data_IF_937401782049
#
_entry.id   IF_937401782049
#
_cell.length_a   1.000
_cell.length_b   1.000
_cell.length_c   1.000
_cell.angle_alpha   90.00
_cell.angle_beta   90.00
_cell.angle_gamma   90.00
#
_symmetry.space_group_name_H-M   'P 1'
#
loop_
_entity.id
_entity.type
_entity.pdbx_description
1 polymer ?
#
# COMPACT_ATOMS: atom_id res chain seq x y z
N UNK A 1 33.42 -13.57 -18.87
CA UNK A 1 32.83 -14.01 -17.46
C UNK A 1 32.31 -12.45 -16.64
N UNK A 2 33.62 -11.73 -16.76
CA UNK A 2 33.27 -10.48 -16.20
C UNK A 2 32.16 -9.67 -16.61
N UNK A 3 31.87 -9.76 -18.08
CA UNK A 3 30.76 -8.91 -18.60
C UNK A 3 29.19 -9.83 -17.81
N UNK A 4 29.47 -10.91 -17.88
CA UNK A 4 28.28 -11.97 -17.94
C UNK A 4 27.91 -11.45 -16.12
N UNK A 5 28.65 -11.45 -14.90
CA UNK A 5 28.63 -10.92 -13.83
C UNK A 5 28.20 -9.90 -13.68
N UNK A 6 28.44 -8.77 -14.49
CA UNK A 6 27.93 -7.52 -14.14
C UNK A 6 26.38 -7.29 -14.97
N UNK A 7 26.24 -8.08 -16.05
CA UNK A 7 24.73 -8.41 -16.10
C UNK A 7 23.54 -8.66 -15.32
N UNK A 8 24.16 -9.96 -14.96
CA UNK A 8 23.53 -10.57 -13.64
C UNK A 8 23.49 -9.75 -12.28
N UNK A 9 24.67 -9.34 -11.54
CA UNK A 9 24.23 -8.14 -11.01
C UNK A 9 23.49 -6.89 -11.70
N UNK A 10 23.50 -6.54 -12.30
CA UNK A 10 21.87 -5.25 -13.03
C UNK A 10 21.29 -6.05 -12.99
N UNK A 11 20.68 -7.23 -13.46
CA UNK A 11 19.12 -7.91 -13.50
C UNK A 11 18.77 -7.84 -12.26
N UNK A 12 19.53 -8.23 -11.07
CA UNK A 12 18.68 -8.14 -9.35
C UNK A 12 19.01 -7.38 -8.95
N UNK A 13 19.42 -5.95 -9.27
CA UNK A 13 19.02 -4.71 -8.87
C UNK A 13 18.14 -4.23 -9.89
N UNK A 14 17.71 -4.69 -10.90
CA UNK A 14 16.39 -4.18 -11.64
C UNK A 14 15.14 -4.59 -11.01
N UNK A 15 15.53 -6.51 -10.76
CA UNK A 15 14.66 -6.96 -10.12
C UNK A 15 13.90 -5.76 -8.66
N UNK A 16 15.04 -5.82 -7.96
CA UNK A 16 14.38 -5.18 -6.57
C UNK A 16 14.10 -3.51 -6.68
N UNK A 17 14.21 -2.45 -8.00
CA UNK A 17 13.43 -1.26 -8.14
C UNK A 17 12.17 -1.95 -8.67
N UNK A 18 11.72 -2.95 -9.53
CA UNK A 18 10.85 -3.17 -10.32
C UNK A 18 9.47 -3.87 -9.31
N UNK A 19 10.17 -4.28 -7.76
CA UNK A 19 9.18 -4.81 -6.68
C UNK A 19 8.94 -3.90 -6.07
N UNK A 20 9.79 -2.35 -5.89
CA UNK A 20 9.42 -1.13 -5.08
C UNK A 20 8.62 -1.02 -5.80
N UNK A 21 8.31 -0.29 -7.13
CA UNK A 21 7.70 0.79 -7.78
C UNK A 21 6.56 -0.03 -8.06
N UNK A 22 6.26 -1.23 -8.07
CA UNK A 22 5.31 -2.13 -7.94
C UNK A 22 4.19 -1.78 -6.41
N UNK A 23 4.88 -2.22 -5.81
CA UNK A 23 4.44 -1.78 -4.06
C UNK A 23 4.35 -0.19 -3.80
N UNK A 24 5.03 0.58 -4.38
CA UNK A 24 4.51 1.86 -4.29
C UNK A 24 3.29 2.01 -5.52
N UNK A 25 2.92 1.86 -6.66
CA UNK A 25 1.85 1.96 -7.08
C UNK A 25 0.47 0.71 -6.59
N UNK A 26 0.93 -0.34 -5.91
CA UNK A 26 -0.22 -1.04 -4.98
C UNK A 26 -0.83 0.02 -3.72
N UNK A 27 0.53 0.48 -3.34
CA UNK A 27 0.53 1.27 -1.99
C UNK A 27 -0.39 3.03 -1.85
N UNK A 28 -0.11 3.12 -3.53
CA UNK A 28 -1.10 4.34 -3.90
C UNK A 28 -2.43 3.99 -4.39
N UNK A 29 -2.91 2.88 -4.87
CA UNK A 29 -4.72 2.50 -5.40
C UNK A 29 -5.16 2.08 -3.71
N UNK A 30 -4.35 1.70 -3.15
CA UNK A 30 -5.09 1.45 -1.59
C UNK A 30 -5.69 2.59 -0.88
N UNK A 31 -4.52 3.93 -1.05
CA UNK A 31 -4.60 5.32 -0.56
C UNK A 31 -6.16 6.28 -1.38
N UNK A 32 -6.06 5.62 -2.43
CA UNK A 32 -7.10 6.50 -3.15
C UNK A 32 -8.51 5.56 -3.22
N UNK A 33 -8.43 3.85 -2.75
CA UNK A 33 -9.22 3.46 -1.90
C UNK A 33 -9.87 4.22 -0.91
N UNK A 34 -8.38 4.19 -0.10
CA UNK A 34 -9.09 4.52 1.69
C UNK A 34 -9.75 6.02 1.34
N UNK A 35 -9.33 7.05 0.79
CA UNK A 35 -10.07 8.62 0.57
C UNK A 35 -11.67 8.16 0.24
N UNK A 36 -11.95 7.51 -0.95
CA UNK A 36 -13.61 7.02 -1.22
C UNK A 36 -14.00 6.54 -0.11
N UNK A 37 -12.93 5.61 0.64
CA UNK A 37 -14.42 4.76 1.46
C UNK A 37 -14.22 5.62 2.67
N UNK A 38 -13.65 7.09 2.98
CA UNK A 38 -13.53 7.73 4.05
C UNK A 38 -14.91 8.70 3.92
N UNK A 39 -15.19 9.41 2.57
CA UNK A 39 -16.24 10.22 1.84
C UNK A 39 -17.32 9.36 1.83
N UNK A 40 -17.95 8.62 1.30
CA UNK A 40 -18.93 7.09 1.14
C UNK A 40 -19.53 6.86 3.04
N UNK A 41 -18.41 6.92 3.83
CA UNK A 41 -18.60 6.64 5.30
C UNK A 41 -18.95 7.57 5.95
N UNK A 42 -18.56 8.41 5.33
CA UNK A 42 -19.26 10.53 5.81
C UNK A 42 -19.96 10.54 5.27
N UNK A 43 -20.56 10.26 4.46
CA UNK A 43 -22.02 10.25 3.85
C UNK A 43 -23.40 9.68 4.24
N UNK A 44 -23.00 8.44 4.18
CA UNK A 44 -23.46 7.86 4.95
C UNK A 44 -24.00 7.58 6.64
N UNK A 45 -22.77 8.23 7.44
CA UNK A 45 -23.50 9.15 8.48
C UNK A 45 -24.41 9.99 8.73
N UNK A 46 -23.69 10.79 7.21
CA UNK A 46 -24.50 12.37 7.22
C UNK A 46 -26.24 12.11 7.04
N UNK A 47 -26.90 10.83 6.20
CA UNK A 47 -27.68 10.43 6.42
C UNK A 47 -28.31 9.75 6.86
N UNK A 48 -27.38 8.84 7.80
CA UNK A 48 -28.41 8.28 8.92
C UNK A 48 -28.54 9.50 9.97
N UNK A 49 -27.55 10.56 9.95
CA UNK A 49 -27.78 11.42 11.25
C UNK A 49 -29.09 12.27 10.94
N UNK A 50 -29.54 12.36 9.11
CA UNK A 50 -30.37 13.54 8.67
C UNK A 50 -31.61 12.78 9.18
N UNK A 51 -31.79 11.26 8.49
CA UNK A 51 -32.78 10.21 8.91
C UNK A 51 -33.52 10.15 10.26
N UNK A 52 -32.75 10.39 11.05
CA UNK A 52 -32.74 9.76 12.73
C UNK A 52 -33.91 11.28 12.90
N UNK A 53 -33.12 12.38 12.50
CA UNK A 53 -33.56 13.31 13.04
C UNK A 53 -35.22 13.85 12.33
N UNK A 54 -35.50 13.26 11.07
CA UNK A 54 -36.84 13.40 10.09
C UNK A 54 -37.62 12.21 11.07
N UNK A 55 -36.99 11.33 11.55
CA UNK A 55 -37.93 9.81 12.24
C UNK A 55 -38.14 10.64 14.26
N UNK A 56 -37.54 11.29 14.52
CA UNK A 56 -37.63 12.56 15.68
C UNK A 56 -38.89 13.44 15.27
N UNK A 57 -38.49 14.03 14.39
CA UNK A 57 -39.60 14.89 13.95
C UNK A 57 -41.25 14.38 13.93
N UNK A 58 -41.51 13.16 13.16
CA UNK A 58 -42.43 12.50 12.44
C UNK A 58 -43.23 12.03 13.82
N UNK A 59 -42.18 11.61 14.61
CA UNK A 59 -42.61 11.12 16.02
C UNK A 59 -43.44 11.76 16.64
N UNK A 60 -42.88 13.10 16.73
CA UNK A 60 -43.64 14.75 17.48
C UNK A 60 -44.65 14.93 17.43
N UNK A 61 -44.80 15.27 15.31
CA UNK A 61 -46.15 15.54 14.94
C UNK A 61 -47.09 14.42 15.55
N UNK A 62 -46.40 13.05 15.25
CA UNK A 62 -47.89 11.85 15.90
C UNK A 62 -48.08 12.62 17.41
N UNK A 63 -47.38 12.74 18.19
CA UNK A 63 -48.02 12.49 19.33
C UNK A 63 -48.49 13.89 19.27
N UNK A 64 -48.29 15.00 19.18
CA UNK A 64 -49.13 16.37 18.87
C UNK A 64 -50.52 16.32 18.31
N UNK A 65 -50.78 15.61 17.14
CA UNK A 65 -51.83 15.20 16.38
C UNK A 65 -52.74 14.12 17.26
N UNK A 66 -52.00 13.22 18.18
CA UNK A 66 -53.11 12.53 18.70
C UNK A 66 -53.78 13.05 20.29
N UNK A 67 -53.36 14.28 19.92
CA UNK A 67 -53.40 15.26 21.17
C UNK A 67 -52.92 14.98 22.53
N UNK A 68 -51.98 13.86 22.48
CA UNK A 68 -51.38 13.84 23.70
C UNK A 68 -50.04 14.76 23.40
N UNK A 69 -49.36 15.38 24.96
CA UNK A 69 -48.70 16.69 25.36
C UNK A 69 -46.93 15.64 25.53
N UNK A 70 -46.20 16.54 24.57
CA UNK A 70 -44.65 16.18 24.69
C UNK A 70 -44.08 15.81 26.09
N UNK A 71 -44.76 15.50 27.53
CA UNK A 71 -44.55 15.31 28.50
C UNK A 71 -44.16 14.08 28.69
N UNK A 72 -43.72 13.34 29.68
CA UNK A 72 -43.81 11.93 30.25
C UNK A 72 -43.35 10.96 29.42
N UNK A 73 -43.87 9.69 28.89
CA UNK A 73 -43.38 9.09 28.10
C UNK A 73 -43.60 9.01 26.64
N UNK A 74 -44.16 10.06 26.11
CA UNK A 74 -44.07 10.88 24.78
C UNK A 74 -42.49 11.23 24.46
N UNK A 75 -42.04 11.76 25.71
CA UNK A 75 -40.29 12.72 25.58
C UNK A 75 -39.64 11.72 25.62
N UNK A 76 -39.83 11.14 26.76
CA UNK A 76 -38.71 9.43 27.21
C UNK A 76 -38.44 8.60 25.78
N UNK A 77 -39.53 8.41 24.97
CA UNK A 77 -39.36 7.58 23.33
C UNK A 77 -38.45 8.34 22.92
N UNK A 78 -38.77 10.15 22.10
CA UNK A 78 -38.42 10.94 21.57
C UNK A 78 -36.61 10.79 22.08
N UNK A 79 -36.16 10.81 23.07
CA UNK A 79 -35.10 10.82 24.45
C UNK A 79 -34.19 9.59 23.62
N UNK A 80 -34.72 8.29 23.97
CA UNK A 80 -34.33 6.78 23.42
C UNK A 80 -34.18 6.99 21.85
N UNK A 81 -35.18 7.30 20.99
CA UNK A 81 -34.59 7.79 19.71
C UNK A 81 -33.43 8.19 19.43
N UNK A 82 -33.02 9.35 20.17
CA UNK A 82 -31.96 10.00 19.90
C UNK A 82 -30.78 9.46 20.23
N UNK A 83 -31.53 8.47 21.57
CA UNK A 83 -29.65 7.83 22.02
C UNK A 83 -29.53 7.07 21.46
N UNK A 84 -30.28 6.31 20.62
CA UNK A 84 -30.05 4.75 19.93
C UNK A 84 -29.67 5.03 18.57
N UNK A 85 -30.10 6.66 18.26
CA UNK A 85 -29.48 6.62 16.73
C UNK A 85 -27.92 7.65 17.06
N UNK A 86 -27.77 8.11 17.80
CA UNK A 86 -26.49 8.68 18.61
C UNK A 86 -25.20 7.10 18.84
N UNK A 87 -25.90 6.33 19.29
CA UNK A 87 -24.95 4.99 19.47
C UNK A 87 -24.84 4.56 18.03
N UNK A 88 -25.76 4.57 17.39
CA UNK A 88 -25.44 3.90 15.62
C UNK A 88 -24.48 4.97 15.16
N UNK A 89 -24.66 6.24 15.11
CA UNK A 89 -23.54 6.74 14.21
C UNK A 89 -22.16 6.69 15.06
N UNK A 90 -22.14 6.37 16.15
CA UNK A 90 -20.70 6.17 17.17
C UNK A 90 -19.71 4.26 16.27
N UNK A 91 -20.79 3.80 16.82
CA UNK A 91 -20.61 2.73 16.51
C UNK A 91 -20.05 3.02 14.73
N UNK A 92 -20.81 3.29 13.74
CA UNK A 92 -20.22 3.57 12.27
C UNK A 92 -19.34 4.21 12.33
N UNK A 93 -18.92 5.46 13.15
CA UNK A 93 -17.58 6.07 13.34
C UNK A 93 -16.42 5.01 13.81
N UNK A 94 -16.87 4.25 14.61
CA UNK A 94 -15.53 2.96 15.18
C UNK A 94 -15.26 2.15 14.02
N UNK A 95 -16.21 1.97 13.50
CA UNK A 95 -16.17 0.80 12.19
C UNK A 95 -15.37 1.61 10.72
N UNK A 96 -15.80 2.36 10.48
CA UNK A 96 -14.78 3.39 9.59
C UNK A 96 -13.23 4.09 10.42
N UNK A 97 -13.17 3.93 11.76
CA UNK A 97 -12.06 4.52 12.00
C UNK A 97 -11.31 2.93 12.23
N UNK A 98 -11.39 1.46 12.29
CA UNK A 98 -11.09 0.38 12.22
C UNK A 98 -10.67 -0.12 11.06
N UNK A 99 -11.53 0.16 9.81
CA UNK A 99 -11.52 -0.57 8.64
C UNK A 99 -10.21 0.98 8.16
N UNK A 100 -10.20 2.23 8.17
CA UNK A 100 -9.52 3.05 8.50
C UNK A 100 -7.67 2.35 8.55
N UNK A 101 -7.21 2.05 9.54
CA UNK A 101 -6.26 1.90 10.70
C UNK A 101 -6.00 0.41 10.41
N UNK A 102 -6.91 -0.39 9.38
CA UNK A 102 -6.51 -1.79 8.99
C UNK A 102 -6.11 -1.56 7.28
N UNK A 103 -6.93 -1.06 6.98
CA UNK A 103 -6.18 0.00 5.45
C UNK A 103 -5.04 0.58 5.46
N UNK A 104 -4.03 1.45 6.86
CA UNK A 104 -2.94 1.83 6.67
C UNK A 104 -2.17 0.87 7.13
N UNK A 105 -2.38 -0.23 7.61
CA UNK A 105 -1.30 -1.10 8.36
C UNK A 105 -1.24 -2.01 7.01
N UNK A 106 -2.04 -2.27 5.84
CA UNK A 106 -1.92 -3.05 4.35
C UNK A 106 -0.92 -1.97 4.25
N UNK A 107 -1.17 -0.92 3.60
CA UNK A 107 0.01 0.00 2.91
C UNK A 107 0.98 0.09 3.63
N UNK A 108 1.38 0.08 4.83
CA UNK A 108 2.19 -0.34 5.20
C UNK A 108 2.94 -1.34 5.33
N UNK A 109 2.77 -2.22 5.26
CA UNK A 109 2.90 -3.77 4.98
C UNK A 109 3.15 -3.94 3.29
N UNK A 110 2.98 -3.90 2.65
CA UNK A 110 3.10 -3.62 0.98
C UNK A 110 4.67 -2.37 1.10
N UNK A 111 4.76 -1.38 1.32
CA UNK A 111 5.86 -0.71 1.02
C UNK A 111 6.76 -1.48 2.43
N UNK A 112 6.75 -2.30 3.27
CA UNK A 112 7.73 -2.70 3.92
C UNK A 112 8.41 -4.26 2.90
N UNK A 113 7.24 -4.65 2.11
CA UNK A 113 7.71 -5.88 1.28
C UNK A 113 8.43 -5.10 0.00
N UNK A 114 8.18 -3.60 -0.36
CA UNK A 114 8.86 -3.22 -1.63
C UNK A 114 10.27 -2.84 -1.60
N UNK A 115 10.27 -2.23 0.09
CA UNK A 115 11.96 -2.23 0.29
C UNK A 115 12.97 -3.50 0.72
N UNK A 116 11.75 -4.63 1.37
CA UNK A 116 12.87 -5.63 1.60
C UNK A 116 13.12 -6.31 0.37
N UNK A 117 12.27 -6.12 -1.11
CA UNK A 117 12.59 -6.07 -2.56
C UNK A 117 14.11 -5.70 -3.00
N UNK A 118 13.84 -4.22 -2.56
CA UNK A 118 14.85 -3.13 -3.27
C UNK A 118 16.44 -3.57 -2.25
N UNK A 119 16.43 -3.82 -1.32
CA UNK A 119 17.13 -4.47 -0.10
C UNK A 119 17.89 -5.78 -0.52
N UNK A 120 16.77 -6.67 -1.41
CA UNK A 120 16.92 -7.87 -1.17
C UNK A 120 17.97 -8.38 -3.04
N UNK A 121 17.32 -7.42 -3.77
CA UNK A 121 18.03 -7.06 -5.09
C UNK A 121 19.45 -6.86 -4.99
N UNK A 122 20.12 -5.42 -3.87
CA UNK A 122 20.80 -4.88 -3.79
C UNK A 122 21.95 -6.24 -3.24
N UNK A 123 21.58 -7.20 -2.02
CA UNK A 123 22.31 -7.70 -1.70
C UNK A 123 22.61 -8.85 -2.79
N UNK A 124 21.77 -9.42 -3.35
CA UNK A 124 22.05 -10.25 -4.70
C UNK A 124 23.23 -9.83 -5.80
N UNK A 125 22.90 -8.87 -5.92
CA UNK A 125 24.13 -8.28 -6.41
C UNK A 125 25.30 -7.93 -5.82
N UNK A 126 25.72 -7.52 -4.96
CA UNK A 126 26.36 -7.93 -3.96
C UNK A 126 27.46 -8.79 -3.92
N UNK A 127 26.43 -10.38 -3.03
CA UNK A 127 27.17 -11.62 -3.39
C UNK A 127 27.58 -11.75 -4.16
N UNK A 128 26.80 -11.55 -5.66
CA UNK A 128 27.45 -12.12 -7.25
C UNK A 128 28.75 -11.60 -7.46
N UNK A 129 28.93 -10.16 -7.12
CA UNK A 129 30.14 -9.06 -7.62
C UNK A 129 31.20 -10.19 -6.43
N UNK A 130 31.10 -9.76 -5.42
CA UNK A 130 31.95 -10.42 -3.95
C UNK A 130 32.76 -12.33 -4.66
N UNK A 131 31.84 -13.28 -5.12
CA UNK A 131 32.14 -14.48 -5.70
C UNK A 131 32.89 -14.27 -6.57
N UNK A 132 32.28 -13.29 -7.20
CA UNK A 132 33.26 -12.96 -8.82
C UNK A 132 35.13 -12.32 -8.32
N UNK A 133 34.47 -11.77 -7.60
CA UNK A 133 36.21 -11.13 -6.72
C UNK A 133 36.77 -12.12 -6.60
N UNK A 134 36.64 -13.05 -5.82
CA UNK A 134 36.92 -13.90 -4.78
C UNK A 134 37.32 -14.99 -6.06
N UNK A 135 36.49 -15.18 -6.60
CA UNK A 135 37.09 -16.58 -8.07
C UNK A 135 38.37 -16.21 -8.80
N UNK A 136 38.14 -14.39 -9.02
CA UNK A 136 39.31 -13.73 -9.91
C UNK A 136 40.43 -13.27 -8.63
N UNK A 137 40.68 -13.47 -8.04
CA UNK A 137 41.89 -12.72 -6.99
C UNK A 137 42.55 -13.95 -6.50
N UNK A 138 42.69 -14.69 -7.09
CA UNK A 138 43.61 -15.94 -7.45
C UNK A 138 44.58 -16.20 -8.92
N UNK A 139 43.79 -15.37 -9.95
CA UNK A 139 44.25 -15.40 -11.24
C UNK A 139 45.30 -14.49 -11.16
N UNK A 140 46.33 -14.55 -11.85
CA UNK A 140 47.58 -13.87 -12.88
C UNK A 140 46.36 -13.19 -13.86
N UNK A 141 46.93 -11.40 -13.43
CA UNK A 141 46.45 -10.51 -14.61
C UNK A 141 46.86 -11.57 -16.10
N UNK A 142 47.55 -11.75 -16.40
CA UNK A 142 47.79 -12.64 -17.84
C UNK A 142 46.99 -13.95 -18.13
N UNK A 143 46.04 -14.48 -17.03
CA UNK A 143 45.10 -15.39 -17.27
C UNK A 143 43.41 -14.48 -17.49
N UNK A 144 43.56 -13.27 -16.53
CA UNK A 144 42.75 -12.69 -17.01
C UNK A 144 42.53 -11.91 -18.79
N UNK A 145 43.42 -11.50 -18.88
CA UNK A 145 43.74 -11.33 -19.87
C UNK A 145 43.15 -12.19 -20.96
N UNK A 146 43.90 -13.55 -20.89
CA UNK A 146 43.10 -14.88 -21.62
C UNK A 146 41.75 -14.98 -21.34
N UNK A 147 40.88 -14.75 -20.69
CA UNK A 147 39.77 -14.85 -20.59
C UNK A 147 38.72 -13.75 -21.04
N UNK A 148 39.44 -12.50 -21.23
CA UNK A 148 38.96 -11.51 -21.71
C UNK A 148 38.98 -11.57 -23.26
N UNK A 149 40.12 -11.90 -24.09
CA UNK A 149 40.54 -12.11 -24.84
C UNK A 149 39.09 -13.17 -26.06
N UNK A 150 39.57 -14.70 -25.09
CA UNK A 150 38.70 -15.84 -25.46
C UNK A 150 36.55 -15.10 -25.42
N UNK A 151 36.80 -14.16 -24.72
CA UNK A 151 35.60 -13.65 -24.66
C UNK A 151 35.24 -12.99 -26.14
N UNK A 152 36.29 -11.88 -25.85
CA UNK A 152 36.13 -10.96 -27.03
C UNK A 152 36.11 -11.75 -29.04
N UNK A 153 36.69 -12.84 -29.04
CA UNK A 153 36.28 -14.00 -30.01
C UNK A 153 35.31 -14.88 -29.91
N UNK A 154 34.70 -14.57 -29.02
CA UNK A 154 33.45 -15.77 -29.12
C UNK A 154 32.32 -15.15 -29.28
N UNK A 155 32.34 -13.82 -29.18
CA UNK A 155 31.02 -12.89 -28.74
C UNK A 155 30.71 -11.80 -30.05
N UNK A 156 32.41 -12.07 -30.57
CA UNK A 156 32.29 -10.87 -31.91
C UNK A 156 32.35 -9.61 -31.58
N UNK A 157 32.36 -9.11 -30.21
CA UNK A 157 32.46 -8.37 -29.83
C UNK A 157 34.23 -7.21 -30.03
N UNK A 158 34.58 -6.99 -31.20
CA UNK A 158 35.65 -6.21 -31.09
C UNK A 158 35.68 -4.94 -31.19
N UNK A 159 36.60 -4.31 -29.97
CA UNK A 159 36.86 -3.04 -29.58
C UNK A 159 37.21 -2.23 -30.86
N UNK A 160 37.42 -2.41 -32.16
CA UNK A 160 38.08 -2.02 -33.17
C UNK A 160 36.97 -0.45 -33.37
N UNK A 161 37.95 0.58 -33.12
CA UNK A 161 38.35 1.66 -34.45
C UNK A 161 37.08 2.37 -34.33
N UNK A 162 36.26 2.98 -33.71
CA UNK A 162 36.08 3.97 -34.77
C UNK A 162 37.16 5.11 -34.73
N UNK A 163 37.65 4.68 -35.90
CA UNK A 163 38.56 5.95 -36.68
C UNK A 163 37.41 7.24 -37.33
#
# INVERSE_FOLDING_TARGET
>A
MAALTAVTAGFNIMEGIFGMTAADAQAGALRSQLSLMRAESEADIARYAESAQALKAEQSVKFLKSGVTLEGSPLEILDETVRVSGENISAMRAKTTADIMSAKSKISAIRGQGRAALVGGVSKAASTVSAYARKTAGKSSKELQKDLDNFSTRTGFDDGSYK
#
